data_IF_702219088773
#
_entry.id   IF_702219088773
#
_cell.length_a   1.000
_cell.length_b   1.000
_cell.length_c   1.000
_cell.angle_alpha   90.00
_cell.angle_beta   90.00
_cell.angle_gamma   90.00
#
_symmetry.space_group_name_H-M   'P 1'
#
loop_
_entity.id
_entity.type
_entity.pdbx_description
1 polymer ?
#
# COMPACT_ATOMS: atom_id res chain seq x y z
N UNK A 1 28.82 -13.52 16.72
CA UNK A 1 28.01 -13.86 15.33
C UNK A 1 26.44 -13.68 15.78
N UNK A 2 25.66 -14.20 16.63
CA UNK A 2 24.44 -13.65 16.18
C UNK A 2 24.36 -11.76 16.95
N UNK A 3 25.04 -11.63 18.22
CA UNK A 3 25.06 -10.09 18.64
C UNK A 3 25.22 -9.23 17.22
N UNK A 4 26.39 -9.44 16.46
CA UNK A 4 26.96 -8.90 14.73
C UNK A 4 25.38 -9.09 14.34
N UNK A 5 24.82 -10.19 13.84
CA UNK A 5 23.52 -9.88 13.12
C UNK A 5 22.26 -9.06 13.62
N UNK A 6 22.47 -9.08 15.13
CA UNK A 6 21.19 -8.35 15.78
C UNK A 6 21.74 -7.03 15.68
N UNK A 7 22.65 -6.69 15.33
CA UNK A 7 23.49 -4.78 15.35
C UNK A 7 22.92 -4.65 13.79
N UNK A 8 23.24 -5.43 12.73
CA UNK A 8 23.07 -5.13 11.02
C UNK A 8 21.58 -5.04 11.06
N UNK A 9 20.53 -6.06 11.48
CA UNK A 9 19.22 -5.88 11.37
C UNK A 9 19.03 -4.88 12.17
N UNK A 10 19.14 -4.19 13.44
CA UNK A 10 18.87 -2.89 13.65
C UNK A 10 19.15 -1.84 13.07
N UNK A 11 20.29 -1.78 12.59
CA UNK A 11 21.01 -0.80 11.80
C UNK A 11 20.03 -0.52 9.89
N UNK A 12 19.71 -1.36 9.80
CA UNK A 12 19.03 -1.87 8.29
C UNK A 12 17.54 -1.31 8.77
N UNK A 13 17.15 -1.89 9.47
CA UNK A 13 15.32 -1.89 10.38
C UNK A 13 15.61 0.03 10.42
N UNK A 14 16.28 0.39 11.37
CA UNK A 14 16.64 1.75 11.61
C UNK A 14 16.61 3.14 10.12
N UNK A 15 17.61 2.45 9.00
CA UNK A 15 17.71 3.14 7.98
C UNK A 15 16.34 2.72 7.29
N UNK A 16 15.92 1.73 7.07
CA UNK A 16 14.34 2.01 6.93
C UNK A 16 13.05 2.86 7.28
N UNK A 17 13.23 2.72 8.60
CA UNK A 17 12.13 3.72 8.98
C UNK A 17 13.00 5.10 8.73
N UNK A 18 13.81 5.39 9.10
CA UNK A 18 14.33 7.23 8.77
C UNK A 18 14.08 7.58 7.33
N UNK A 19 14.01 6.32 5.61
CA UNK A 19 13.88 6.56 4.77
C UNK A 19 12.45 6.71 4.65
N UNK A 20 11.43 5.52 5.27
CA UNK A 20 10.19 5.70 5.48
C UNK A 20 9.12 7.17 5.86
N UNK A 21 9.65 7.55 7.18
CA UNK A 21 9.41 8.12 7.68
C UNK A 21 10.08 9.85 7.03
N UNK A 22 11.40 10.10 6.10
CA UNK A 22 11.37 10.94 5.29
C UNK A 22 10.34 10.80 4.01
N UNK A 23 9.98 10.04 3.22
CA UNK A 23 9.12 10.03 2.07
C UNK A 23 7.57 9.84 2.73
N UNK A 24 7.03 9.77 4.29
CA UNK A 24 5.72 10.25 4.90
C UNK A 24 5.54 11.54 4.94
N UNK A 25 7.17 12.31 5.55
CA UNK A 25 6.73 13.60 5.81
C UNK A 25 6.60 14.46 4.75
N UNK A 26 7.77 14.31 3.55
CA UNK A 26 7.60 14.85 2.43
C UNK A 26 5.93 14.48 1.75
N UNK A 27 5.37 13.59 2.07
CA UNK A 27 4.38 13.27 1.54
C UNK A 27 2.96 14.05 1.82
N UNK A 28 3.20 14.12 3.57
CA UNK A 28 2.07 14.36 3.80
C UNK A 28 1.77 16.15 3.87
N UNK A 29 3.42 16.72 4.19
CA UNK A 29 3.57 18.26 2.99
C UNK A 29 3.02 18.63 2.05
N UNK A 30 3.95 17.91 1.04
CA UNK A 30 2.87 17.94 -0.75
C UNK A 30 1.12 17.90 -0.23
N UNK A 31 0.73 16.61 0.27
CA UNK A 31 -0.73 16.91 0.47
C UNK A 31 -1.40 18.00 1.59
N UNK A 32 -0.63 18.63 2.51
CA UNK A 32 -1.35 19.52 3.22
C UNK A 32 -1.29 20.68 1.88
N UNK A 33 -0.20 21.26 1.31
CA UNK A 33 0.19 21.86 0.36
C UNK A 33 -0.53 22.11 -0.62
N UNK A 34 -1.26 21.24 -1.05
CA UNK A 34 -2.05 20.98 -2.73
C UNK A 34 -3.76 21.27 -1.95
N UNK A 35 -3.74 20.18 -0.98
CA UNK A 35 -5.28 20.50 -0.15
C UNK A 35 -5.46 21.91 0.03
N UNK A 36 -4.40 22.96 0.96
CA UNK A 36 -4.19 24.02 1.14
C UNK A 36 -4.83 25.03 -0.39
N UNK A 37 -4.02 24.73 -1.53
CA UNK A 37 -4.17 25.25 -2.59
C UNK A 37 -5.42 24.86 -3.24
N UNK A 38 -6.04 23.90 -3.31
CA UNK A 38 -7.14 23.25 -3.76
C UNK A 38 -8.07 24.52 -2.72
N UNK A 39 -8.44 24.79 -1.60
CA UNK A 39 -9.56 25.03 -0.53
C UNK A 39 -9.70 26.27 -1.09
N UNK A 40 -8.07 27.26 -1.14
CA UNK A 40 -8.31 28.77 -1.88
C UNK A 40 -8.98 28.98 -3.19
N UNK A 41 -8.61 28.04 -3.73
CA UNK A 41 -8.38 28.14 -5.42
C UNK A 41 -10.46 27.80 -5.13
N UNK A 42 -10.71 26.99 -4.71
CA UNK A 42 -12.46 27.03 -4.54
C UNK A 42 -13.08 27.73 -3.65
N UNK A 43 -12.59 29.02 -2.64
CA UNK A 43 -12.58 29.98 -1.77
C UNK A 43 -13.05 31.20 -3.22
N UNK A 44 -11.88 31.09 -4.03
CA UNK A 44 -11.50 32.28 -4.74
C UNK A 44 -12.72 32.08 -6.32
N UNK A 45 -12.67 30.76 -6.52
CA UNK A 45 -13.98 30.38 -7.25
C UNK A 45 -15.46 30.96 -6.80
N UNK A 46 -15.44 30.55 -5.33
CA UNK A 46 -16.80 30.82 -4.99
C UNK A 46 -17.29 32.92 -4.66
N UNK A 47 -16.39 33.14 -4.47
CA UNK A 47 -16.31 34.30 -4.46
C UNK A 47 -16.59 35.30 -5.98
N UNK A 48 -15.64 34.84 -7.18
CA UNK A 48 -15.78 35.43 -8.55
C UNK A 48 -17.06 35.10 -9.01
N UNK A 49 -17.92 33.78 -8.48
CA UNK A 49 -19.29 33.12 -8.68
C UNK A 49 -18.63 31.92 -9.90
N UNK A 50 -17.23 32.13 -10.48
CA UNK A 50 -17.24 30.93 -11.28
C UNK A 50 -16.81 28.88 -10.92
N UNK A 51 -17.26 28.58 -11.69
CA UNK A 51 -16.86 27.12 -11.44
C UNK A 51 -15.46 26.57 -11.44
N UNK A 52 -15.03 25.69 -10.20
CA UNK A 52 -13.96 25.50 -9.47
C UNK A 52 -13.29 24.85 -10.38
N UNK A 53 -12.27 25.06 -10.85
CA UNK A 53 -11.28 24.72 -12.05
C UNK A 53 -10.88 23.31 -11.71
N UNK A 54 -11.81 22.13 -12.51
CA UNK A 54 -11.20 20.30 -12.33
C UNK A 54 -9.64 20.09 -11.91
N UNK A 55 -8.70 21.01 -12.49
CA UNK A 55 -7.07 20.47 -12.31
C UNK A 55 -6.38 20.28 -10.86
N UNK A 56 -7.74 21.40 -10.08
CA UNK A 56 -7.03 21.33 -8.52
C UNK A 56 -8.00 20.65 -8.03
N UNK A 57 -8.81 19.56 -8.43
CA UNK A 57 -9.45 18.38 -7.62
C UNK A 57 -8.69 17.40 -8.10
N UNK A 58 -8.42 17.36 -9.59
CA UNK A 58 -7.85 15.96 -9.97
C UNK A 58 -6.86 15.03 -9.27
N UNK A 59 -6.03 15.48 -8.37
CA UNK A 59 -5.05 15.08 -7.69
C UNK A 59 -5.45 14.38 -6.48
N UNK A 60 -6.26 15.18 -5.90
CA UNK A 60 -6.72 14.64 -4.54
C UNK A 60 -7.68 13.38 -4.92
N UNK A 61 -8.15 12.93 -6.39
CA UNK A 61 -8.99 11.87 -6.68
C UNK A 61 -8.14 11.04 -7.04
N UNK A 62 -7.12 10.91 -7.40
CA UNK A 62 -6.03 9.53 -8.23
C UNK A 62 -5.95 8.74 -7.43
N UNK A 63 -5.98 7.53 -8.43
CA UNK A 63 -6.38 6.40 -7.74
C UNK A 63 -5.47 5.73 -8.80
N UNK A 64 -4.88 4.76 -8.10
CA UNK A 64 -4.04 3.58 -9.03
C UNK A 64 -4.39 2.38 -9.25
N UNK A 65 -4.47 2.02 -10.59
CA UNK A 65 -5.85 0.56 -10.70
C UNK A 65 -4.09 -0.12 -11.50
N UNK A 66 -4.50 -1.74 -10.56
CA UNK A 66 -4.10 -2.54 -11.87
C UNK A 66 -4.94 -3.34 -12.62
N UNK A 67 -4.39 -3.53 -13.74
CA UNK A 67 -5.24 -4.11 -14.88
C UNK A 67 -5.13 -5.90 -14.73
N UNK A 68 -5.86 -6.83 -15.05
CA UNK A 68 -5.39 -7.95 -15.63
C UNK A 68 -4.88 -7.71 -16.89
N UNK A 69 -4.03 -8.69 -17.37
CA UNK A 69 -3.25 -8.70 -18.95
C UNK A 69 -4.58 -9.40 -19.64
N UNK A 70 -4.94 -8.42 -20.70
CA UNK A 70 -6.02 -8.88 -21.71
C UNK A 70 -5.83 -10.03 -22.54
N UNK A 71 -4.79 -10.69 -22.10
CA UNK A 71 -4.29 -12.16 -22.75
C UNK A 71 -5.53 -13.57 -21.42
N UNK A 72 -5.33 -12.46 -20.37
CA UNK A 72 -6.09 -13.77 -19.38
C UNK A 72 -7.27 -13.00 -19.40
N UNK A 73 -7.81 -12.10 -19.40
CA UNK A 73 -9.21 -11.50 -19.67
C UNK A 73 -9.93 -11.66 -20.78
N UNK A 74 -9.49 -11.43 -21.96
CA UNK A 74 -9.96 -12.20 -23.19
C UNK A 74 -9.07 -13.33 -23.86
N UNK A 75 -8.99 -14.16 -23.98
CA UNK A 75 -8.49 -15.65 -24.30
C UNK A 75 -7.94 -15.30 -26.10
N UNK A 76 -9.52 -14.85 -26.63
CA UNK A 76 -9.51 -14.51 -27.96
C UNK A 76 -9.36 -13.21 -28.46
N UNK A 77 -9.17 -12.46 -27.56
CA UNK A 77 -9.00 -11.09 -27.60
C UNK A 77 -7.28 -10.65 -28.41
N UNK A 78 -7.17 -9.49 -28.59
CA UNK A 78 -5.41 -8.75 -28.71
C UNK A 78 -4.78 -9.12 -28.22
N UNK A 79 -3.85 -9.49 -27.93
CA UNK A 79 -2.48 -9.59 -26.63
C UNK A 79 -2.65 -7.92 -26.17
N UNK A 80 -2.14 -7.19 -27.53
CA UNK A 80 -1.63 -5.74 -27.51
C UNK A 80 -2.99 -4.71 -27.68
N UNK A 81 -4.34 -4.49 -27.34
CA UNK A 81 -5.51 -4.33 -27.86
C UNK A 81 -5.33 -2.62 -27.81
N UNK A 82 -4.28 -1.98 -27.26
CA UNK A 82 -4.13 -0.55 -27.64
C UNK A 82 -2.88 0.33 -28.03
N UNK A 83 -2.59 1.22 -28.17
CA UNK A 83 -1.62 1.79 -28.78
C UNK A 83 -1.12 3.09 -28.84
N UNK A 84 0.27 2.70 -27.81
CA UNK A 84 1.10 4.19 -27.82
C UNK A 84 1.56 5.35 -28.70
N UNK A 85 1.35 5.95 -28.88
CA UNK A 85 2.34 7.05 -29.85
C UNK A 85 3.62 7.48 -29.55
N UNK A 86 4.53 7.30 -30.59
CA UNK A 86 6.06 6.91 -30.64
C UNK A 86 6.16 8.57 -30.85
N UNK A 87 6.75 9.37 -30.58
CA UNK A 87 7.41 10.00 -31.32
C UNK A 87 8.71 10.68 -31.88
N UNK A 88 9.59 9.35 -31.12
CA UNK A 88 10.80 9.19 -32.35
C UNK A 88 10.69 8.93 -33.46
N UNK A 89 9.61 7.79 -33.60
CA UNK A 89 9.28 7.10 -34.98
C UNK A 89 8.22 7.45 -35.66
N UNK A 90 7.30 8.78 -35.18
CA UNK A 90 6.13 9.33 -35.67
C UNK A 90 4.83 8.28 -36.49
N UNK A 91 4.97 7.17 -35.01
CA UNK A 91 4.47 5.77 -35.26
C UNK A 91 3.35 5.25 -33.98
N UNK A 92 2.48 4.62 -34.34
CA UNK A 92 1.89 4.08 -33.36
C UNK A 92 2.65 2.68 -33.19
N UNK A 93 2.98 2.69 -31.27
CA UNK A 93 3.44 1.06 -31.61
C UNK A 93 2.23 -0.04 -30.23
N UNK A 94 2.10 -1.26 -30.94
CA UNK A 94 1.08 -1.88 -30.06
C UNK A 94 1.28 -2.05 -28.83
N UNK A 95 0.35 -1.38 -27.41
CA UNK A 95 0.62 -1.35 -26.26
C UNK A 95 -0.31 -2.47 -25.78
N UNK A 96 -0.16 -2.89 -24.23
CA UNK A 96 -1.06 -3.46 -23.19
C UNK A 96 -0.75 -2.46 -21.53
N UNK A 97 -1.68 -1.71 -21.14
CA UNK A 97 -1.34 -1.64 -19.94
C UNK A 97 -1.67 -2.44 -18.78
N UNK A 98 -0.76 -2.40 -17.83
CA UNK A 98 -0.39 -3.01 -16.41
C UNK A 98 -1.09 -2.58 -15.44
N UNK A 99 -1.19 -1.02 -15.46
CA UNK A 99 -2.16 0.07 -14.25
C UNK A 99 -2.29 1.07 -15.28
N UNK A 100 -3.23 1.98 -14.45
CA UNK A 100 -3.79 2.90 -15.08
C UNK A 100 -3.87 4.09 -13.48
N UNK A 101 -3.29 5.08 -13.81
CA UNK A 101 -3.76 6.04 -12.75
C UNK A 101 -4.75 7.19 -13.18
N UNK A 102 -5.83 6.36 -12.33
CA UNK A 102 -7.42 7.64 -12.80
C UNK A 102 -7.50 8.98 -11.57
N UNK A 103 -8.34 10.02 -12.28
CA UNK A 103 -9.07 10.40 -11.27
C UNK A 103 -10.28 10.11 -11.28
N UNK A 104 -10.90 9.55 -10.13
CA UNK A 104 -12.47 9.18 -9.85
C UNK A 104 -12.59 9.35 -8.75
N UNK A 105 -13.74 10.00 -8.45
CA UNK A 105 -13.77 10.37 -6.75
C UNK A 105 -15.10 9.20 -6.33
N UNK A 106 -14.87 8.49 -5.41
CA UNK A 106 -15.22 6.70 -5.07
C UNK A 106 -15.99 7.30 -3.58
N UNK A 107 -17.45 7.22 -3.32
CA UNK A 107 -18.82 6.71 -2.91
C UNK A 107 -18.42 6.90 -1.27
N UNK A 108 -17.45 5.79 -0.93
CA UNK A 108 -17.05 5.49 0.31
C UNK A 108 -15.69 5.43 1.06
N UNK A 109 -15.33 6.84 0.32
CA UNK A 109 -13.95 7.38 1.29
C UNK A 109 -13.64 7.35 2.72
N UNK A 110 -14.69 7.46 3.37
CA UNK A 110 -14.06 7.27 5.27
C UNK A 110 -13.78 5.71 5.00
N UNK A 111 -14.41 4.10 4.48
CA UNK A 111 -13.72 2.87 4.88
C UNK A 111 -12.56 2.80 4.54
N UNK A 112 -12.16 3.28 3.18
CA UNK A 112 -10.46 3.36 3.09
C UNK A 112 -9.41 3.79 4.07
N UNK A 113 -10.32 5.45 4.10
CA UNK A 113 -9.47 5.78 5.23
C UNK A 113 -9.22 5.10 6.52
N UNK A 114 -10.44 4.51 6.73
CA UNK A 114 -10.28 3.78 8.25
C UNK A 114 -9.18 2.93 8.52
N UNK A 115 -9.39 1.59 7.14
CA UNK A 115 -8.17 0.34 7.04
C UNK A 115 -7.11 1.36 6.85
N UNK A 116 -6.63 1.56 6.39
CA UNK A 116 -5.50 2.07 6.24
C UNK A 116 -4.99 2.82 7.23
N UNK A 117 -5.77 3.73 8.20
CA UNK A 117 -5.23 4.07 9.59
C UNK A 117 -4.93 2.72 10.47
N UNK A 118 -5.90 1.91 10.40
CA UNK A 118 -5.52 0.58 11.13
C UNK A 118 -4.31 -0.07 10.58
N UNK A 119 -3.94 -0.75 9.38
CA UNK A 119 -2.93 -1.14 8.61
C UNK A 119 -1.47 -0.09 9.64
N UNK A 120 -1.77 1.42 9.18
CA UNK A 120 -0.86 2.42 10.00
C UNK A 120 -0.47 1.68 11.44
N UNK A 121 -1.31 1.82 12.17
CA UNK A 121 -1.29 1.56 13.26
C UNK A 121 -0.96 0.12 13.78
N UNK A 122 -1.40 -1.38 13.34
CA UNK A 122 -0.90 -2.24 13.46
C UNK A 122 0.82 -2.65 12.84
N UNK A 123 1.07 -1.77 11.51
CA UNK A 123 2.46 -1.83 11.47
C UNK A 123 3.33 -0.84 12.09
N UNK A 124 3.06 -0.17 12.89
CA UNK A 124 3.69 0.48 14.46
C UNK A 124 3.91 -0.22 15.10
N UNK A 125 2.33 -0.74 15.55
CA UNK A 125 2.97 -2.04 16.98
C UNK A 125 3.89 -2.86 16.10
N UNK A 126 3.58 -3.65 15.15
CA UNK A 126 4.33 -4.68 15.07
C UNK A 126 5.98 -4.66 15.01
N UNK A 127 6.27 -2.74 14.18
CA UNK A 127 7.73 -2.84 14.45
C UNK A 127 8.35 -2.75 15.67
N UNK A 128 7.38 -2.34 16.96
CA UNK A 128 7.46 -2.06 17.99
C UNK A 128 8.10 -3.16 18.63
N UNK A 129 6.89 -4.10 18.65
CA UNK A 129 7.27 -5.56 19.04
C UNK A 129 8.27 -6.25 18.36
N UNK A 130 8.81 -6.09 17.51
CA UNK A 130 9.96 -6.52 16.35
C UNK A 130 11.28 -6.23 17.38
N UNK A 131 11.20 -4.65 17.29
CA UNK A 131 12.04 -3.95 17.68
C UNK A 131 12.61 -4.63 19.59
N UNK A 132 11.36 -4.45 20.14
CA UNK A 132 11.78 -5.51 21.31
C UNK A 132 12.13 -6.99 21.65
N UNK A 133 11.90 -7.38 20.11
CA UNK A 133 11.95 -8.58 20.35
C UNK A 133 13.24 -9.02 19.98
N UNK A 134 14.24 -8.32 18.85
CA UNK A 134 15.46 -8.15 18.75
C UNK A 134 16.71 -7.75 20.18
N UNK A 135 16.29 -7.05 20.42
CA UNK A 135 16.52 -6.57 21.71
C UNK A 135 16.88 -7.07 22.43
N UNK A 136 16.04 -8.18 23.06
CA UNK A 136 15.84 -9.37 23.91
C UNK A 136 16.72 -10.44 23.62
N UNK A 137 16.81 -10.87 22.40
CA UNK A 137 17.84 -11.93 21.62
C UNK A 137 18.86 -11.41 21.82
N UNK A 138 19.14 -10.20 21.56
CA UNK A 138 20.65 -9.82 21.53
C UNK A 138 21.22 -9.36 23.10
N UNK A 139 19.94 -9.19 24.14
CA UNK A 139 20.67 -10.00 25.64
C UNK A 139 20.88 -11.18 26.38
N UNK A 140 20.90 -12.14 25.43
CA UNK A 140 20.80 -13.56 25.25
C UNK A 140 19.74 -14.28 26.16
N UNK A 141 18.60 -13.94 25.97
CA UNK A 141 17.22 -14.10 26.70
C UNK A 141 16.39 -15.06 25.33
N UNK A 142 17.26 -15.89 24.57
CA UNK A 142 16.79 -16.35 23.40
C UNK A 142 15.11 -17.20 23.98
N UNK A 143 15.59 -18.10 24.76
CA UNK A 143 14.13 -18.66 25.10
C UNK A 143 13.53 -18.26 26.15
N UNK A 144 13.32 -17.19 26.51
CA UNK A 144 12.36 -16.66 27.45
C UNK A 144 10.86 -17.10 26.56
N UNK A 145 9.93 -17.15 27.93
CA UNK A 145 8.59 -17.36 27.35
C UNK A 145 7.73 -16.04 26.96
N UNK A 146 8.59 -15.14 27.65
CA UNK A 146 7.92 -13.57 26.58
C UNK A 146 8.12 -13.32 25.48
N UNK A 147 9.64 -13.77 24.73
CA UNK A 147 10.04 -13.79 23.01
C UNK A 147 8.87 -14.70 22.48
N UNK A 148 8.63 -15.82 23.34
CA UNK A 148 7.53 -16.41 22.07
C UNK A 148 6.51 -15.69 22.66
N UNK A 149 5.72 -14.65 23.77
CA UNK A 149 4.75 -13.97 23.63
C UNK A 149 4.95 -12.88 22.43
N UNK A 150 6.15 -12.66 22.52
CA UNK A 150 6.46 -11.21 21.56
C UNK A 150 6.32 -11.81 19.92
N UNK A 151 7.03 -13.00 19.99
CA UNK A 151 6.37 -13.56 18.12
C UNK A 151 5.44 -13.88 18.08
N UNK A 152 4.94 -14.64 18.70
CA UNK A 152 2.99 -14.59 18.61
C UNK A 152 2.20 -13.38 18.31
N UNK A 153 2.28 -12.24 18.84
CA UNK A 153 1.94 -11.23 18.32
C UNK A 153 2.27 -10.51 17.75
N UNK A 154 3.12 -10.75 17.30
CA UNK A 154 4.08 -10.28 15.91
C UNK A 154 3.68 -10.81 14.79
N UNK A 155 3.54 -12.13 15.10
CA UNK A 155 2.96 -12.69 13.40
C UNK A 155 0.99 -12.55 13.68
N UNK A 156 0.42 -12.55 14.66
CA UNK A 156 -1.32 -11.57 14.46
C UNK A 156 -1.18 -10.42 14.33
N UNK A 157 0.16 -9.72 14.27
CA UNK A 157 -0.32 -8.45 13.76
C UNK A 157 -0.25 -7.63 12.11
N UNK A 158 1.19 -8.97 11.59
CA UNK A 158 1.10 -9.13 10.42
C UNK A 158 0.12 -9.56 9.77
N UNK A 159 -0.44 -10.71 9.99
CA UNK A 159 -1.35 -11.53 9.83
C UNK A 159 -3.03 -10.50 9.65
N UNK A 160 -3.32 -9.49 10.92
CA UNK A 160 -4.51 -8.74 10.96
C UNK A 160 -3.85 -7.72 9.75
N UNK A 161 -2.70 -7.23 9.54
CA UNK A 161 -2.23 -5.96 8.83
C UNK A 161 -2.27 -6.42 7.11
N UNK A 162 -2.13 -7.66 7.27
CA UNK A 162 -2.44 -7.99 5.68
C UNK A 162 -3.88 -8.11 5.14
N UNK A 163 -4.96 -8.94 6.28
CA UNK A 163 -6.00 -8.96 6.33
C UNK A 163 -7.09 -7.68 5.77
N UNK A 164 -6.49 -6.90 6.47
CA UNK A 164 -6.84 -4.81 6.76
C UNK A 164 -6.36 -4.60 5.14
N UNK A 165 -5.11 -4.75 4.49
CA UNK A 165 -4.84 -4.77 3.27
C UNK A 165 -5.45 -5.05 2.20
N UNK A 166 -5.82 -6.01 2.15
CA UNK A 166 -6.89 -6.98 1.20
C UNK A 166 -8.03 -6.49 1.62
N UNK A 167 -8.64 -6.15 2.72
CA UNK A 167 -9.68 -5.81 2.51
C UNK A 167 -10.00 -4.69 2.06
N UNK A 168 -8.95 -3.27 2.46
CA UNK A 168 -8.89 -2.09 1.75
C UNK A 168 -8.90 -1.97 0.23
N UNK A 169 -8.18 -3.00 -0.34
CA UNK A 169 -7.97 -2.93 -1.52
C UNK A 169 -9.07 -3.99 -2.57
N UNK A 170 -10.30 -4.49 -1.92
CA UNK A 170 -11.11 -5.26 -2.51
C UNK A 170 -12.14 -4.31 -2.58
N UNK A 171 -12.04 -3.51 -1.34
CA UNK A 171 -13.27 -2.41 -1.75
C UNK A 171 -13.04 -1.08 -2.16
N UNK A 172 -11.72 -0.75 -2.39
CA UNK A 172 -11.25 0.51 -3.26
C UNK A 172 -11.53 -0.07 -4.81
N UNK A 173 -11.13 -1.86 -5.34
CA UNK A 173 -11.43 -1.96 -6.31
C UNK A 173 -12.81 -2.02 -6.78
N UNK A 174 -13.39 -2.42 -5.53
CA UNK A 174 -15.50 -2.65 -6.23
C UNK A 174 -15.76 -0.95 -6.17
N UNK A 175 -15.06 -0.09 -5.63
CA UNK A 175 -15.75 1.38 -5.68
C UNK A 175 -15.46 1.36 -6.76
N UNK A 176 -14.54 1.21 -7.49
CA UNK A 176 -14.01 1.53 -8.91
C UNK A 176 -14.92 1.09 -10.14
N UNK A 177 -14.85 -0.19 -9.98
CA UNK A 177 -15.75 -1.12 -10.89
C UNK A 177 -16.86 -0.79 -10.91
N UNK A 178 -17.68 0.60 -10.17
CA UNK A 178 -18.85 1.33 -10.01
C UNK A 178 -18.75 2.00 -11.41
N UNK A 179 -17.87 2.70 -11.16
CA UNK A 179 -18.09 3.96 -11.75
C UNK A 179 -17.20 3.71 -13.09
N UNK A 180 -15.89 2.99 -13.19
CA UNK A 180 -15.32 2.56 -14.43
C UNK A 180 -15.32 1.31 -15.18
N UNK A 181 -15.62 1.23 -16.21
CA UNK A 181 -15.24 -0.10 -16.98
C UNK A 181 -14.38 0.64 -18.45
N UNK A 182 -13.10 -0.56 -18.48
CA UNK A 182 -12.40 -0.55 -19.34
C UNK A 182 -12.33 -1.28 -20.39
N UNK A 183 -12.93 -1.22 -21.77
CA UNK A 183 -12.73 -2.33 -22.67
C UNK A 183 -11.66 -3.19 -23.07
N UNK A 184 -11.72 -4.31 -22.84
CA UNK A 184 -10.68 -5.46 -22.94
C UNK A 184 -9.96 -5.92 -21.71
N UNK A 185 -10.06 -4.80 -20.62
CA UNK A 185 -9.61 -4.93 -18.98
C UNK A 185 -10.47 -5.45 -18.11
N UNK A 186 -9.64 -5.97 -17.53
CA UNK A 186 -10.67 -6.14 -16.09
C UNK A 186 -9.46 -5.75 -14.58
N UNK A 187 -10.02 -5.15 -13.53
CA UNK A 187 -9.51 -4.38 -12.64
C UNK A 187 -9.08 -5.90 -11.78
N UNK A 188 -7.72 -5.60 -11.40
CA UNK A 188 -7.21 -7.08 -10.56
C UNK A 188 -6.34 -6.06 -9.27
N UNK A 189 -6.69 -7.15 -8.03
CA UNK A 189 -5.61 -6.26 -6.75
C UNK A 189 -4.91 -7.54 -7.06
N UNK A 190 -3.98 -8.08 -7.53
CA UNK A 190 -3.05 -8.35 -7.64
C UNK A 190 -1.73 -8.01 -6.96
N UNK A 191 -1.21 -6.28 -7.42
CA UNK A 191 -0.45 -5.54 -6.65
C UNK A 191 -0.23 -4.95 -6.00
N UNK A 192 -1.45 -4.38 -5.31
CA UNK A 192 -1.91 -4.18 -4.10
C UNK A 192 -1.66 -4.56 -2.72
N UNK A 193 -2.16 -6.20 -3.13
CA UNK A 193 -1.79 -6.99 -1.71
C UNK A 193 -0.03 -7.22 -1.20
N UNK A 194 -0.43 -7.17 0.14
CA UNK A 194 0.87 -7.15 -0.02
C UNK A 194 1.15 -8.72 1.21
N UNK A 195 1.41 -9.60 0.05
CA UNK A 195 1.60 -11.35 0.56
C UNK A 195 2.50 -11.59 1.42
N UNK A 196 3.63 -10.86 1.31
CA UNK A 196 4.94 -10.87 2.01
C UNK A 196 4.34 -10.74 3.80
N UNK A 197 3.69 -10.23 3.56
CA UNK A 197 3.31 -10.01 5.46
C UNK A 197 2.57 -10.92 5.84
N UNK A 198 1.94 -11.60 5.53
CA UNK A 198 1.11 -12.75 5.24
C UNK A 198 1.98 -13.98 5.75
N UNK A 199 3.20 -14.23 4.83
CA UNK A 199 4.19 -15.37 4.84
C UNK A 199 4.95 -14.86 5.98
N UNK A 200 5.17 -13.62 6.60
CA UNK A 200 6.25 -13.42 7.32
C UNK A 200 5.55 -13.70 8.25
N UNK A 201 4.16 -13.40 8.62
CA UNK A 201 3.12 -13.80 10.17
C UNK A 201 3.11 -14.83 10.32
N UNK A 202 2.62 -15.70 9.46
CA UNK A 202 2.31 -16.91 9.52
C UNK A 202 3.93 -17.84 9.70
N UNK A 203 5.11 -17.48 9.10
CA UNK A 203 6.25 -18.02 9.93
C UNK A 203 6.80 -17.68 11.14
N UNK A 204 6.19 -16.32 11.97
CA UNK A 204 6.40 -15.84 13.16
C UNK A 204 5.70 -16.81 14.26
N UNK A 205 4.42 -17.15 13.78
CA UNK A 205 3.43 -17.71 14.53
C UNK A 205 3.76 -18.91 14.66
N UNK A 206 4.17 -19.97 13.59
CA UNK A 206 4.74 -21.25 13.51
C UNK A 206 6.20 -21.25 14.21
N UNK A 207 6.87 -20.18 14.14
CA UNK A 207 8.25 -20.59 15.24
C UNK A 207 7.86 -20.18 16.38
N UNK A 208 6.89 -19.16 16.75
CA UNK A 208 6.11 -19.05 17.97
C UNK A 208 5.77 -20.29 18.92
N UNK A 209 4.89 -21.16 17.99
CA UNK A 209 4.57 -22.22 18.48
C UNK A 209 5.33 -23.24 18.45
N UNK A 210 6.79 -23.54 17.79
CA UNK A 210 7.90 -24.64 18.11
C UNK A 210 8.60 -24.35 19.31
N UNK A 211 8.88 -22.44 20.03
CA UNK A 211 9.44 -22.33 21.01
C UNK A 211 8.81 -22.58 22.13
N UNK A 212 7.08 -22.85 21.68
CA UNK A 212 6.29 -23.40 23.03
C UNK A 212 6.18 -24.59 23.25
N UNK A 213 6.78 -25.54 22.66
CA UNK A 213 6.72 -26.82 22.59
C UNK A 213 7.80 -27.51 23.07
N UNK A 214 8.92 -26.52 22.96
CA UNK A 214 10.30 -27.32 23.18
C UNK A 214 10.98 -26.25 24.98
#
# INVERSE_FOLDING_TARGET
>A
RLNLLCAIVLLVLGWSVVVTGYYMVVGAAEGVRQGWNYAKAEHEAREQGRPVTEDAGEMLHMKYISLLPPMLSDPDGKMLPDSVYNERTHSYIPAAYASLTVSIETRHKWVGNLLSLLILAANIWALVVFIRLVISINRSDIFCWRNVRRLRRLGVLLVVAFACSWLSAWVEVEAVRDVLSIPHYELTMTDVVDRISLLLGLCALIVGEVFAIG
#
